data_IF_337169249911
#
_entry.id   IF_337169249911
#
_cell.length_a   1.000
_cell.length_b   1.000
_cell.length_c   1.000
_cell.angle_alpha   90.00
_cell.angle_beta   90.00
_cell.angle_gamma   90.00
#
_symmetry.space_group_name_H-M   'P 1'
#
loop_
_entity.id
_entity.type
_entity.pdbx_description
1 polymer ?
#
# COMPACT_ATOMS: atom_id res chain seq x y z
N UNK A 1 -5.01 -8.19 12.45
CA UNK A 1 -3.39 -8.30 12.03
C UNK A 1 -2.85 -7.60 11.53
N UNK A 2 -1.92 -6.97 11.82
CA UNK A 2 -1.22 -5.71 11.29
C UNK A 2 -0.02 -6.36 10.85
N UNK A 3 0.27 -5.43 9.41
CA UNK A 3 1.62 -5.96 8.69
C UNK A 3 1.90 -6.73 8.54
N UNK A 4 1.12 -7.79 7.39
CA UNK A 4 1.64 -9.02 6.25
C UNK A 4 3.04 -9.19 6.04
N UNK A 5 4.34 -9.20 7.23
CA UNK A 5 5.17 -9.88 6.51
C UNK A 5 4.94 -11.20 5.80
N UNK A 6 5.21 -10.49 4.20
CA UNK A 6 5.25 -12.50 3.20
C UNK A 6 5.48 -13.44 3.95
N UNK A 7 4.72 -14.57 3.85
CA UNK A 7 5.29 -15.70 4.42
C UNK A 7 6.47 -15.68 4.18
N UNK A 8 6.81 -16.93 4.82
CA UNK A 8 8.78 -16.90 4.31
C UNK A 8 8.45 -17.67 3.15
N UNK A 9 7.62 -18.44 2.50
CA UNK A 9 7.74 -18.71 1.42
C UNK A 9 7.57 -17.76 0.25
N UNK A 10 6.99 -17.03 0.43
CA UNK A 10 7.05 -15.73 -0.76
C UNK A 10 8.27 -14.77 -0.57
N UNK A 11 8.92 -14.84 0.57
CA UNK A 11 10.36 -14.57 0.36
C UNK A 11 11.05 -15.35 0.04
N UNK A 12 11.22 -16.49 0.39
CA UNK A 12 12.18 -17.62 -0.23
C UNK A 12 11.69 -17.52 -2.02
N UNK A 13 10.63 -17.30 -2.23
CA UNK A 13 10.45 -17.01 -4.07
C UNK A 13 10.90 -15.91 -4.28
N UNK A 14 11.22 -14.65 -3.49
CA UNK A 14 11.64 -13.56 -4.03
C UNK A 14 13.18 -13.71 -4.26
N UNK A 15 13.83 -14.88 -3.49
CA UNK A 15 14.97 -14.86 -3.45
C UNK A 15 15.51 -15.28 -4.18
N UNK A 16 14.77 -16.52 -4.67
CA UNK A 16 15.18 -17.76 -5.64
C UNK A 16 14.76 -17.31 -7.49
N UNK A 17 14.17 -16.04 -7.42
CA UNK A 17 13.97 -15.52 -8.59
C UNK A 17 15.08 -15.24 -9.95
N UNK A 18 15.73 -14.52 -8.80
CA UNK A 18 17.15 -13.53 -9.15
C UNK A 18 18.60 -15.02 -9.39
N UNK A 19 18.14 -16.11 -9.44
CA UNK A 19 19.53 -17.16 -9.27
C UNK A 19 19.93 -17.35 -10.46
N UNK A 20 19.75 -17.31 -11.48
CA UNK A 20 20.47 -16.82 -13.11
C UNK A 20 21.30 -15.82 -12.98
N UNK A 21 21.01 -14.63 -11.70
CA UNK A 21 21.87 -13.39 -11.84
C UNK A 21 23.09 -13.82 -11.30
N UNK A 22 24.26 -13.99 -11.97
CA UNK A 22 25.86 -14.63 -11.22
C UNK A 22 26.49 -13.27 -10.71
N UNK A 23 26.48 -11.96 -10.78
CA UNK A 23 27.07 -11.22 -9.80
C UNK A 23 25.98 -10.73 -8.78
N UNK A 24 26.60 -11.24 -7.85
CA UNK A 24 26.00 -11.14 -5.89
C UNK A 24 25.52 -9.65 -6.01
N UNK A 25 26.27 -8.64 -6.20
CA UNK A 25 25.63 -6.98 -5.82
C UNK A 25 24.60 -7.65 -6.90
N UNK A 26 24.30 -7.50 -7.78
CA UNK A 26 23.16 -7.20 -9.11
C UNK A 26 21.88 -7.73 -8.45
N UNK A 27 22.33 -9.34 -7.88
CA UNK A 27 21.02 -9.73 -7.47
C UNK A 27 20.92 -9.53 -5.90
N UNK A 28 21.92 -9.10 -5.15
CA UNK A 28 21.08 -8.33 -3.77
C UNK A 28 20.34 -7.20 -4.10
N UNK A 29 20.48 -6.47 -5.22
CA UNK A 29 20.36 -5.14 -5.89
C UNK A 29 18.69 -5.05 -6.02
N UNK A 30 18.57 -6.45 -7.16
CA UNK A 30 17.47 -6.78 -7.68
C UNK A 30 16.30 -7.01 -6.46
N UNK A 31 16.74 -8.20 -5.75
CA UNK A 31 16.15 -8.83 -4.55
C UNK A 31 15.69 -7.49 -3.70
N UNK A 32 16.30 -6.54 -2.91
CA UNK A 32 15.95 -5.16 -2.41
C UNK A 32 15.26 -4.42 -2.91
N UNK A 33 15.32 -4.26 -4.27
CA UNK A 33 14.41 -3.29 -5.02
C UNK A 33 12.80 -3.89 -5.11
N UNK A 34 12.84 -5.17 -5.01
CA UNK A 34 11.68 -5.78 -5.34
C UNK A 34 10.53 -5.02 -4.18
N UNK A 35 11.47 -5.42 -2.57
CA UNK A 35 10.64 -5.03 -1.56
C UNK A 35 10.45 -4.12 -1.00
N UNK A 36 11.37 -2.83 -1.90
CA UNK A 36 11.45 -1.67 -1.11
C UNK A 36 10.77 -0.89 -2.34
N UNK A 37 10.57 -1.06 -3.88
CA UNK A 37 10.13 0.10 -4.32
C UNK A 37 11.18 1.06 -4.88
N UNK A 38 12.23 1.23 -4.72
CA UNK A 38 12.82 2.54 -4.41
C UNK A 38 14.64 2.09 -4.89
N UNK A 39 15.37 2.65 -6.17
CA UNK A 39 16.47 2.79 -6.51
C UNK A 39 17.18 3.14 -5.13
N UNK A 40 17.04 4.36 -4.22
CA UNK A 40 18.00 4.43 -3.84
C UNK A 40 18.16 3.40 -2.21
N UNK A 41 16.85 3.25 -1.92
CA UNK A 41 17.27 2.21 -1.12
C UNK A 41 17.54 0.73 -1.06
N UNK A 42 17.47 0.31 -2.33
CA UNK A 42 17.65 -0.89 -2.72
C UNK A 42 19.22 -1.02 -2.85
N UNK A 43 20.04 0.20 -3.42
CA UNK A 43 21.05 0.59 -3.43
C UNK A 43 22.36 0.05 -2.54
N UNK A 44 21.55 1.27 -1.64
CA UNK A 44 21.99 1.12 0.25
C UNK A 44 21.97 -0.39 0.66
N UNK A 45 20.98 -1.21 0.56
CA UNK A 45 21.03 -2.44 0.91
C UNK A 45 21.54 -3.42 0.10
N UNK A 46 22.22 -3.05 -1.36
CA UNK A 46 23.15 -4.05 -1.85
C UNK A 46 24.26 -3.51 -1.53
N UNK A 47 24.89 -2.16 -1.11
CA UNK A 47 25.77 -1.57 -0.57
C UNK A 47 26.25 -1.24 -2.11
N UNK A 48 25.87 -0.45 -2.96
CA UNK A 48 26.19 -0.20 -4.47
C UNK A 48 26.16 1.24 -4.55
N UNK A 49 26.77 2.18 -5.25
CA UNK A 49 26.07 3.78 -5.97
C UNK A 49 25.18 3.26 -6.87
N UNK A 50 24.01 4.10 -6.61
CA UNK A 50 22.79 4.12 -7.38
C UNK A 50 23.87 4.01 -8.98
N UNK A 51 24.49 4.78 -9.00
CA UNK A 51 25.25 4.61 -10.66
C UNK A 51 25.30 3.76 -11.48
N UNK A 52 25.93 2.36 -10.31
CA UNK A 52 26.04 1.14 -11.02
C UNK A 52 24.67 0.30 -11.40
N UNK A 53 23.72 0.52 -11.06
CA UNK A 53 22.35 0.29 -11.38
C UNK A 53 21.93 0.60 -12.54
N UNK A 54 22.10 2.07 -13.10
CA UNK A 54 22.06 2.68 -14.25
C UNK A 54 23.18 2.23 -15.19
N UNK A 55 24.30 1.40 -14.86
CA UNK A 55 25.50 1.39 -15.80
C UNK A 55 25.36 -0.04 -16.05
N UNK A 56 24.37 -1.14 -14.98
CA UNK A 56 24.01 -2.15 -15.51
C UNK A 56 22.96 -2.25 -16.38
N UNK A 57 22.27 -1.47 -16.19
CA UNK A 57 20.91 -1.49 -17.18
C UNK A 57 21.27 -0.98 -18.91
N UNK A 58 22.30 -0.05 -18.81
CA UNK A 58 22.95 -0.15 -20.33
C UNK A 58 23.86 -0.99 -20.52
N UNK A 59 24.07 -1.64 -19.29
CA UNK A 59 25.75 -2.02 -20.35
C UNK A 59 25.45 -4.27 -20.23
N UNK A 60 24.10 -4.53 -19.29
CA UNK A 60 23.78 -6.02 -19.49
C UNK A 60 22.46 -5.98 -19.32
N UNK A 61 22.14 -6.73 -20.94
CA UNK A 61 21.19 -7.19 -21.23
C UNK A 61 20.15 -8.05 -19.87
N UNK A 62 21.11 -9.11 -19.71
CA UNK A 62 20.25 -9.94 -18.96
C UNK A 62 19.64 -9.07 -17.35
N UNK A 63 20.24 -8.45 -17.27
CA UNK A 63 20.09 -7.29 -15.83
C UNK A 63 19.10 -6.75 -16.10
N UNK A 64 18.98 -6.19 -16.97
CA UNK A 64 18.17 -5.10 -17.85
C UNK A 64 16.12 -5.81 -17.28
N UNK A 65 16.83 -7.47 -18.07
CA UNK A 65 15.02 -8.22 -18.20
C UNK A 65 14.90 -8.50 -16.94
N UNK A 66 16.23 -8.65 -15.95
CA UNK A 66 15.20 -9.07 -14.76
C UNK A 66 15.09 -8.14 -13.86
N UNK A 67 15.69 -7.28 -13.86
CA UNK A 67 15.02 -6.05 -13.64
C UNK A 67 13.64 -5.18 -13.48
N UNK A 68 13.19 -5.63 -15.11
CA UNK A 68 11.88 -5.67 -15.38
C UNK A 68 11.31 -6.10 -14.82
N UNK A 69 11.38 -7.62 -14.55
CA UNK A 69 10.89 -8.60 -13.54
C UNK A 69 10.69 -7.65 -12.16
N UNK A 70 11.77 -7.51 -11.75
CA UNK A 70 11.65 -6.86 -10.02
C UNK A 70 10.83 -5.46 -9.99
N UNK A 71 10.87 -4.79 -11.03
CA UNK A 71 9.61 -3.56 -11.25
C UNK A 71 8.21 -4.06 -11.46
N UNK A 72 7.70 -5.02 -11.75
CA UNK A 72 6.61 -5.70 -11.67
C UNK A 72 5.78 -6.25 -10.21
N UNK A 73 7.28 -7.00 -10.03
CA UNK A 73 6.96 -7.27 -8.52
C UNK A 73 6.93 -6.56 -7.54
N UNK A 74 7.90 -5.43 -7.62
CA UNK A 74 7.59 -4.15 -6.83
C UNK A 74 5.65 -3.30 -6.78
N UNK A 75 5.63 -3.29 -8.13
CA UNK A 75 4.42 -2.47 -8.62
C UNK A 75 3.49 -3.20 -7.90
N UNK A 76 3.32 -5.03 -7.93
CA UNK A 76 2.01 -5.24 -7.34
C UNK A 76 2.20 -5.26 -5.95
N UNK A 77 3.32 -5.19 -5.32
CA UNK A 77 3.28 -4.90 -3.83
C UNK A 77 2.81 -3.78 -3.03
N UNK A 78 3.20 -2.80 -3.80
CA UNK A 78 2.47 -1.40 -4.22
C UNK A 78 1.01 -1.39 -4.10
N UNK A 79 0.57 -2.10 -5.17
CA UNK A 79 -0.90 -2.11 -5.27
C UNK A 79 -1.64 -2.74 -3.98
N UNK A 80 -1.28 -3.59 -3.77
CA UNK A 80 -1.51 -4.67 -2.40
C UNK A 80 -1.79 -3.94 -1.31
N UNK A 81 -0.57 -3.08 -0.88
CA UNK A 81 -0.34 -2.18 0.45
C UNK A 81 -1.61 -1.30 -0.07
N UNK A 82 -1.57 -0.42 -1.00
CA UNK A 82 -2.81 0.44 -1.42
C UNK A 82 -4.00 -0.19 -1.28
N UNK A 83 -4.15 -1.48 -1.72
CA UNK A 83 -5.27 -1.91 -1.87
C UNK A 83 -5.71 -2.26 -0.32
N UNK A 84 -4.47 -2.72 0.59
CA UNK A 84 -5.54 -3.05 1.98
C UNK A 84 -5.48 -1.63 2.80
N UNK A 85 -4.73 -0.68 2.59
CA UNK A 85 -5.34 0.74 2.73
C UNK A 85 -6.44 1.23 2.67
N UNK A 86 -7.14 1.00 1.08
CA UNK A 86 -8.28 1.17 0.76
C UNK A 86 -9.70 1.07 1.11
N UNK A 87 -9.53 -0.25 1.68
CA UNK A 87 -10.63 -1.72 1.88
C UNK A 87 -10.12 -1.90 3.12
N UNK A 88 -9.03 -2.35 3.79
CA UNK A 88 -9.28 -3.10 4.93
C UNK A 88 -8.86 -1.50 5.59
N UNK A 89 -7.89 -0.44 5.57
CA UNK A 89 -8.03 0.58 5.81
C UNK A 89 -6.85 0.96 6.71
N UNK A 90 -6.38 1.66 8.04
CA UNK A 90 -5.59 1.75 8.67
C UNK A 90 -6.20 2.34 10.17
N UNK A 91 -5.66 1.61 11.75
CA UNK A 91 -6.18 1.90 12.66
C UNK A 91 -5.25 3.54 13.04
N UNK A 92 -6.12 4.38 13.06
CA UNK A 92 -5.06 5.37 14.10
C UNK A 92 -5.94 5.86 15.23
N UNK A 93 -4.53 6.21 15.81
CA UNK A 93 -5.08 6.79 17.37
C UNK A 93 -5.93 7.96 17.51
N UNK A 94 -6.70 8.02 18.67
CA UNK A 94 -7.20 9.00 18.67
C UNK A 94 -6.71 9.41 20.21
N UNK A 95 -6.40 10.80 20.21
CA UNK A 95 -5.41 11.40 21.50
C UNK A 95 -7.01 12.28 22.32
N UNK A 96 -7.14 11.95 23.35
CA UNK A 96 -7.30 13.66 24.33
C UNK A 96 -6.57 13.41 25.45
N UNK A 97 -5.73 15.02 25.67
CA UNK A 97 -4.87 16.05 26.89
C UNK A 97 -3.37 15.01 26.59
N UNK A 98 -3.42 14.62 25.65
CA UNK A 98 -2.01 13.67 24.98
C UNK A 98 -1.89 12.04 25.43
N UNK A 99 -2.95 11.82 25.79
CA UNK A 99 -2.98 10.01 25.87
C UNK A 99 -3.40 9.37 24.76
N UNK A 100 -3.49 8.08 24.26
CA UNK A 100 -4.36 7.60 23.53
C UNK A 100 -5.83 7.04 23.93
N UNK A 101 -6.75 7.62 24.28
CA UNK A 101 -8.32 7.06 24.19
C UNK A 101 -8.86 6.14 23.65
N UNK A 102 -8.88 5.66 22.24
CA UNK A 102 -8.93 4.59 21.50
C UNK A 102 -7.72 4.67 20.06
N UNK A 103 -8.93 3.64 19.35
CA UNK A 103 -8.45 3.79 17.66
C UNK A 103 -9.85 4.06 16.63
N UNK A 104 -10.17 4.41 16.12
CA UNK A 104 -10.66 4.54 14.41
C UNK A 104 -9.63 3.52 13.16
N UNK A 105 -10.60 2.93 12.89
CA UNK A 105 -10.35 2.69 11.37
C UNK A 105 -10.47 3.70 10.19
N UNK A 106 -9.17 3.87 9.21
CA UNK A 106 -9.39 4.97 8.40
C UNK A 106 -9.37 4.77 6.93
N UNK A 107 -10.26 4.62 6.02
CA UNK A 107 -9.74 4.38 4.95
C UNK A 107 -9.37 5.33 3.74
N UNK A 108 -8.83 4.86 3.06
CA UNK A 108 -8.27 6.00 1.87
C UNK A 108 -9.25 5.95 0.58
N UNK A 109 -10.26 6.58 0.46
CA UNK A 109 -11.25 6.95 -0.95
C UNK A 109 -10.07 7.24 -1.75
N UNK A 110 -9.21 8.01 -1.94
CA UNK A 110 -7.98 8.58 -3.36
C UNK A 110 -7.69 6.91 -3.58
N UNK A 111 -6.93 6.10 -2.55
CA UNK A 111 -6.76 5.18 -3.15
C UNK A 111 -7.38 4.20 -3.76
N UNK A 112 -8.50 3.67 -3.27
CA UNK A 112 -9.86 3.19 -3.71
C UNK A 112 -9.96 3.49 -5.36
N UNK A 113 -9.86 4.79 -5.61
CA UNK A 113 -10.35 5.82 -6.66
C UNK A 113 -9.42 5.27 -7.62
N UNK A 114 -7.70 5.12 -7.17
CA UNK A 114 -6.74 5.22 -8.01
C UNK A 114 -6.38 3.64 -8.67
N UNK A 115 -7.11 2.76 -7.46
CA UNK A 115 -6.84 1.43 -8.23
C UNK A 115 -8.34 0.91 -9.04
N UNK A 116 -9.57 1.28 -8.97
CA UNK A 116 -10.57 1.28 -9.53
C UNK A 116 -10.51 1.91 -11.13
N UNK A 117 -9.89 3.19 -11.08
CA UNK A 117 -9.02 3.76 -12.37
C UNK A 117 -8.15 2.93 -13.19
N UNK A 118 -7.23 2.31 -12.41
CA UNK A 118 -6.20 1.53 -12.84
C UNK A 118 -6.77 -0.22 -13.58
N UNK A 119 -7.51 -0.70 -12.68
CA UNK A 119 -8.29 -1.67 -13.06
C UNK A 119 -9.56 -1.75 -14.44
N UNK A 120 -10.28 -0.43 -14.68
CA UNK A 120 -11.06 -0.16 -15.45
C UNK A 120 -10.95 0.94 -15.72
N UNK A 121 -10.19 1.09 -16.86
CA UNK A 121 -9.54 2.66 -17.19
C UNK A 121 -9.96 3.53 -18.21
N UNK A 122 -11.01 2.08 -19.37
CA UNK A 122 -12.04 2.38 -20.13
C UNK A 122 -13.02 3.38 -19.39
N UNK A 123 -13.29 2.83 -18.33
CA UNK A 123 -14.88 3.39 -17.61
C UNK A 123 -14.68 4.85 -17.30
N UNK A 124 -13.08 4.95 -16.45
CA UNK A 124 -12.79 5.87 -15.42
C UNK A 124 -12.07 6.95 -16.21
N UNK A 125 -11.72 6.94 -17.40
CA UNK A 125 -10.80 7.86 -17.73
C UNK A 125 -11.13 9.49 -18.08
N UNK A 126 -10.65 10.51 -17.24
CA UNK A 126 -11.19 11.21 -17.34
C UNK A 126 -11.24 11.89 -18.75
N UNK A 127 -10.79 11.47 -20.06
CA UNK A 127 -10.67 11.48 -21.81
C UNK A 127 -11.59 11.54 -22.17
N UNK A 128 -12.47 10.30 -21.80
CA UNK A 128 -13.73 9.67 -22.55
C UNK A 128 -14.87 10.49 -22.37
N UNK A 129 -14.84 11.56 -21.46
CA UNK A 129 -16.14 11.95 -21.05
C UNK A 129 -16.06 13.99 -21.20
N UNK A 130 -16.56 13.90 -22.12
CA UNK A 130 -16.79 15.08 -22.98
C UNK A 130 -18.03 15.12 -22.76
N UNK A 131 -18.83 14.58 -21.39
CA UNK A 131 -20.27 14.32 -21.40
C UNK A 131 -20.30 13.80 -20.06
N UNK A 132 -21.51 14.74 -19.43
CA UNK A 132 -21.85 15.03 -18.02
C UNK A 132 -21.38 13.49 -16.94
N UNK A 133 -20.80 13.96 -16.06
CA UNK A 133 -19.94 12.60 -15.06
C UNK A 133 -20.97 11.77 -14.66
N UNK A 134 -21.08 10.52 -14.67
CA UNK A 134 -22.44 9.97 -14.45
C UNK A 134 -23.04 10.20 -12.94
N UNK A 135 -24.06 10.56 -12.59
CA UNK A 135 -25.09 10.91 -11.69
C UNK A 135 -25.00 9.49 -10.85
N UNK A 136 -23.95 9.45 -9.30
CA UNK A 136 -24.01 8.52 -8.40
C UNK A 136 -25.01 8.60 -7.89
N UNK A 137 -25.87 8.30 -7.71
CA UNK A 137 -27.21 8.25 -7.19
C UNK A 137 -27.36 7.28 -5.66
N UNK A 138 -26.39 7.20 -4.69
CA UNK A 138 -25.89 6.26 -3.81
C UNK A 138 -27.36 6.90 -2.78
N UNK A 139 -28.76 5.57 -2.49
CA UNK A 139 -29.72 5.58 -1.71
C UNK A 139 -29.43 5.10 -0.38
N UNK A 140 -28.84 5.63 0.46
CA UNK A 140 -28.46 5.41 1.76
C UNK A 140 -29.67 5.07 2.25
N UNK A 141 -30.05 3.75 2.78
CA UNK A 141 -31.02 3.67 3.21
C UNK A 141 -30.63 3.50 4.57
N UNK A 142 -30.77 4.10 5.59
CA UNK A 142 -30.12 3.59 7.12
C UNK A 142 -31.66 2.56 7.69
N UNK A 143 -31.22 1.57 8.16
CA UNK A 143 -32.50 1.01 8.51
C UNK A 143 -32.80 1.90 9.88
N UNK A 144 -34.36 2.05 10.52
CA UNK A 144 -34.69 2.86 11.16
C UNK A 144 -33.84 2.53 12.55
N UNK A 145 -33.75 1.07 12.73
CA UNK A 145 -33.08 1.21 14.05
C UNK A 145 -31.43 1.52 14.57
N UNK A 146 -30.66 1.75 13.58
CA UNK A 146 -29.67 2.73 13.36
C UNK A 146 -30.15 4.07 13.47
N UNK A 147 -30.96 4.74 13.39
CA UNK A 147 -31.23 6.29 13.71
C UNK A 147 -31.30 6.44 15.07
N UNK A 148 -31.73 5.27 16.16
CA UNK A 148 -31.93 6.21 17.36
C UNK A 148 -30.80 5.95 18.32
N UNK A 149 -29.41 5.54 17.69
CA UNK A 149 -28.47 5.36 18.31
C UNK A 149 -27.35 6.31 18.28
N UNK A 150 -27.44 7.52 18.94
CA UNK A 150 -26.33 8.39 19.21
C UNK A 150 -25.10 7.83 19.60
N UNK A 151 -24.21 7.97 18.57
CA UNK A 151 -22.90 7.17 18.70
C UNK A 151 -22.46 8.11 20.22
N UNK A 152 -22.36 7.39 21.13
CA UNK A 152 -22.02 8.25 22.46
C UNK A 152 -21.37 7.54 22.81
N UNK A 153 -20.63 6.07 22.67
CA UNK A 153 -19.66 5.35 23.63
C UNK A 153 -18.21 6.40 24.06
N UNK A 154 -18.72 7.05 24.74
CA UNK A 154 -17.70 7.73 25.78
C UNK A 154 -18.21 7.58 27.00
N UNK A 155 -17.87 6.62 28.06
CA UNK A 155 -17.84 5.63 29.03
C UNK A 155 -17.51 6.65 30.04
N UNK A 156 -18.30 7.70 30.43
CA UNK A 156 -17.97 8.68 31.26
C UNK A 156 -17.62 7.84 32.70
N UNK A 157 -16.31 7.95 33.07
CA UNK A 157 -15.69 7.61 34.57
C UNK A 157 -16.17 8.86 35.25
N UNK A 158 -17.50 7.77 36.14
CA UNK A 158 -17.98 8.61 37.42
C UNK A 158 -16.57 9.58 38.39
N UNK A 159 -15.99 10.63 38.16
CA UNK A 159 -15.77 11.45 39.55
C UNK A 159 -16.74 11.58 40.14
N UNK A 160 -16.45 10.70 41.42
CA UNK A 160 -17.30 10.41 42.75
C UNK A 160 -17.01 11.87 42.99
N UNK A 161 -18.07 12.45 43.57
CA UNK A 161 -18.14 13.48 44.69
C UNK A 161 -18.08 13.34 45.97
N UNK A 162 -17.88 13.96 47.22
CA UNK A 162 -18.24 14.15 48.55
C UNK A 162 -17.67 13.48 49.03
N UNK A 163 -16.75 13.51 50.35
CA UNK A 163 -16.63 14.85 50.90
C UNK A 163 -15.61 15.00 51.33
#
# INVERSE_FOLDING_TARGET
>A
MSNSLKTLEEQIDTVSLFDGIGHRKKRAFLIAFTMQGTVLKAAETARVKRTAHYHWLKTDPEYAEAFEEAERLSADLLADEAFRRAVEGVKKPIYHKGEVVGYETVYSDVLLMFLAKARNRQKYDDRAAAGVPPEINIKVSIPEELRRHKIIDAEVVPEGGGE
#
